data_IF_049053592436
#
_entry.id   IF_049053592436
#
_cell.length_a   1.000
_cell.length_b   1.000
_cell.length_c   1.000
_cell.angle_alpha   90.00
_cell.angle_beta   90.00
_cell.angle_gamma   90.00
#
_symmetry.space_group_name_H-M   'P 1'
#
loop_
_entity.id
_entity.type
_entity.pdbx_description
1 polymer ?
#
# COMPACT_ATOMS: atom_id res chain seq x y z
N UNK A 1 -6.86 -0.18 -22.91
CA UNK A 1 -5.86 0.20 -22.79
C UNK A 1 -4.66 -0.83 -22.91
N UNK A 2 -3.99 -0.67 -24.40
CA UNK A 2 -2.87 -1.57 -24.74
C UNK A 2 -1.83 -1.88 -23.41
N UNK A 3 -1.42 -3.03 -23.30
CA UNK A 3 -0.38 -3.23 -21.95
C UNK A 3 0.42 -3.10 -22.53
N UNK A 4 1.36 -1.73 -23.23
CA UNK A 4 2.46 -2.29 -23.14
C UNK A 4 3.56 -1.17 -22.83
N UNK A 5 2.85 -0.70 -21.41
CA UNK A 5 3.81 0.40 -20.13
C UNK A 5 5.00 -0.43 -19.93
N UNK A 6 6.60 -0.07 -19.91
CA UNK A 6 7.55 -0.90 -20.16
C UNK A 6 7.44 -0.46 -18.15
N UNK A 7 8.18 -1.61 -17.59
CA UNK A 7 7.98 -1.61 -16.28
C UNK A 7 8.49 0.14 -15.21
N UNK A 8 9.80 0.21 -15.82
CA UNK A 8 10.08 1.83 -16.04
C UNK A 8 9.38 2.79 -15.79
N UNK A 9 8.31 2.57 -16.85
CA UNK A 9 7.66 4.11 -17.45
C UNK A 9 6.57 4.17 -16.25
N UNK A 10 6.08 3.60 -15.84
CA UNK A 10 4.85 3.69 -14.31
C UNK A 10 5.82 4.04 -12.59
N UNK A 11 5.42 5.05 -12.93
CA UNK A 11 5.91 6.36 -12.04
C UNK A 11 5.80 5.33 -10.50
N UNK A 12 5.89 6.37 -9.30
CA UNK A 12 5.20 6.01 -8.14
C UNK A 12 4.17 6.49 -7.76
N UNK A 13 4.45 8.06 -8.83
CA UNK A 13 3.26 8.52 -8.79
C UNK A 13 1.86 8.10 -9.47
N UNK A 14 2.34 7.31 -10.66
CA UNK A 14 1.20 6.84 -11.03
C UNK A 14 0.54 6.03 -10.49
N UNK A 15 1.28 4.71 -9.85
CA UNK A 15 0.75 4.20 -8.96
C UNK A 15 -0.95 4.66 -7.86
N UNK A 16 -0.17 5.99 -6.90
CA UNK A 16 -1.44 6.75 -6.34
C UNK A 16 -2.25 7.06 -7.01
N UNK A 17 -1.76 7.56 -8.46
CA UNK A 17 -3.12 7.78 -8.95
C UNK A 17 -4.37 6.78 -9.41
N UNK A 18 -3.61 5.76 -9.87
CA UNK A 18 -4.64 4.41 -9.86
C UNK A 18 -5.01 4.19 -8.50
N UNK A 19 -4.65 4.00 -7.49
CA UNK A 19 -5.31 3.89 -6.21
C UNK A 19 -6.14 4.99 -5.73
N UNK A 20 -5.89 6.22 -6.03
CA UNK A 20 -6.76 7.44 -5.54
C UNK A 20 -8.44 7.23 -6.46
N UNK A 21 -8.08 6.57 -7.88
CA UNK A 21 -9.27 6.66 -8.81
C UNK A 21 -10.01 5.14 -8.69
N UNK A 22 -9.20 4.33 -8.63
CA UNK A 22 -9.96 2.88 -7.61
C UNK A 22 -10.98 3.05 -6.48
N UNK A 23 -9.80 3.78 -5.25
CA UNK A 23 -10.75 3.95 -4.09
C UNK A 23 -12.16 5.15 -4.03
N UNK A 24 -12.10 5.99 -5.38
CA UNK A 24 -13.35 6.74 -5.30
C UNK A 24 -14.04 5.82 -6.31
N UNK A 25 -14.07 4.92 -7.31
CA UNK A 25 -14.91 4.14 -7.88
C UNK A 25 -15.47 2.81 -6.88
N UNK A 26 -14.90 2.46 -6.08
CA UNK A 26 -15.24 0.79 -5.59
C UNK A 26 -14.93 1.15 -4.11
N UNK A 27 -15.54 -0.01 -3.24
CA UNK A 27 -15.29 0.18 -1.62
C UNK A 27 -13.76 0.16 -1.54
N UNK A 28 -13.14 -0.05 -0.39
CA UNK A 28 -11.98 0.14 -0.04
C UNK A 28 -11.35 -1.75 -0.21
N UNK A 29 -11.90 -2.71 -0.37
CA UNK A 29 -11.73 -4.27 -0.35
C UNK A 29 -11.72 -4.65 -1.85
N UNK A 30 -12.45 -3.60 -2.54
CA UNK A 30 -12.67 -4.08 -3.92
C UNK A 30 -11.54 -3.40 -4.47
N UNK A 31 -10.84 -2.04 -4.40
CA UNK A 31 -10.49 -1.07 -4.82
C UNK A 31 -8.68 -1.96 -4.54
N UNK A 32 -8.55 -2.66 -3.26
CA UNK A 32 -7.39 -3.06 -2.81
C UNK A 32 -6.85 -4.25 -3.81
N UNK A 33 -8.09 -5.54 -3.96
CA UNK A 33 -8.01 -6.14 -5.14
C UNK A 33 -7.63 -6.18 -6.56
N UNK A 34 -8.35 -5.20 -6.84
CA UNK A 34 -7.70 -4.16 -8.60
C UNK A 34 -6.37 -3.84 -8.43
N UNK A 35 -5.92 -3.03 -7.79
CA UNK A 35 -4.53 -2.54 -7.95
C UNK A 35 -3.97 -3.24 -7.26
N UNK A 36 -4.10 -4.25 -6.43
CA UNK A 36 -3.23 -5.50 -6.03
C UNK A 36 -2.94 -6.48 -7.44
N UNK A 37 -4.11 -6.64 -7.75
CA UNK A 37 -3.86 -7.42 -8.93
C UNK A 37 -3.22 -7.10 -10.29
N UNK A 38 -3.84 -5.88 -10.62
CA UNK A 38 -2.85 -5.03 -11.74
C UNK A 38 -1.29 -5.03 -11.18
N UNK A 39 -0.90 -4.20 -9.88
CA UNK A 39 0.71 -3.89 -9.49
C UNK A 39 1.77 -5.64 -9.84
N UNK A 40 0.44 -6.30 -9.17
CA UNK A 40 1.29 -8.01 -9.46
C UNK A 40 1.18 -8.50 -10.93
N UNK A 41 0.07 -8.54 -11.68
CA UNK A 41 0.90 -8.20 -13.01
C UNK A 41 1.29 -7.80 -13.80
N UNK A 42 1.98 -5.73 -13.33
CA UNK A 42 2.52 -5.69 -14.09
C UNK A 42 4.01 -5.90 -13.81
N UNK A 43 4.40 -6.47 -12.12
CA UNK A 43 5.45 -6.95 -11.93
C UNK A 43 6.00 -8.34 -12.56
N UNK A 44 4.73 -8.92 -12.35
CA UNK A 44 5.74 -10.25 -13.66
C UNK A 44 5.68 -10.53 -15.14
N UNK A 45 4.85 -9.19 -15.70
CA UNK A 45 5.28 -9.09 -17.09
C UNK A 45 6.62 -7.97 -17.43
N UNK A 46 6.91 -7.77 -16.33
CA UNK A 46 8.66 -7.33 -15.88
C UNK A 46 9.81 -8.18 -15.81
N UNK A 47 9.37 -9.41 -15.70
CA UNK A 47 10.14 -10.03 -15.17
C UNK A 47 10.84 -9.66 -13.52
N UNK A 48 10.35 -9.34 -13.07
CA UNK A 48 10.49 -9.14 -11.71
C UNK A 48 9.45 -9.41 -10.87
N UNK A 49 8.55 -10.05 -10.20
CA UNK A 49 7.54 -10.56 -9.36
C UNK A 49 7.91 -10.27 -8.38
N UNK A 50 9.00 -10.34 -7.30
CA UNK A 50 9.45 -10.14 -6.45
C UNK A 50 9.51 -8.94 -6.02
N UNK A 51 9.40 -7.43 -7.19
CA UNK A 51 9.40 -6.46 -6.72
C UNK A 51 8.18 -6.00 -6.13
N UNK A 52 7.03 -7.07 -6.05
CA UNK A 52 5.76 -6.60 -5.83
C UNK A 52 5.84 -7.25 -4.22
N UNK A 53 5.08 -6.56 -3.64
CA UNK A 53 4.80 -6.57 -2.06
C UNK A 53 3.65 -6.13 -1.52
N UNK A 54 2.76 -6.95 -1.06
CA UNK A 54 1.52 -7.32 -0.67
C UNK A 54 1.12 -5.96 0.39
N UNK A 55 2.61 -6.02 1.51
CA UNK A 55 2.47 -4.82 2.82
C UNK A 55 2.66 -3.70 2.11
N UNK A 56 2.82 -3.48 1.46
CA UNK A 56 3.61 -2.21 0.56
C UNK A 56 2.01 -1.55 0.37
N UNK A 57 1.76 -2.39 -0.59
CA UNK A 57 0.42 -1.82 -1.00
C UNK A 57 -0.69 -1.57 -0.34
N UNK A 58 -1.10 -2.79 0.29
CA UNK A 58 -2.03 -2.31 1.42
C UNK A 58 -1.82 -1.14 2.65
N UNK A 59 -0.72 -1.24 2.76
CA UNK A 59 -0.34 -0.11 3.68
C UNK A 59 -0.68 1.58 3.05
N UNK A 60 -0.26 1.75 1.58
CA UNK A 60 -0.25 2.27 0.69
C UNK A 60 -1.77 2.70 0.61
N UNK A 61 -2.48 1.84 0.24
CA UNK A 61 -4.12 1.72 0.07
C UNK A 61 -5.04 2.45 0.91
N UNK A 62 -4.33 2.25 2.39
CA UNK A 62 -4.81 1.95 3.56
C UNK A 62 -5.06 3.46 4.03
N UNK A 63 -3.44 4.09 3.84
CA UNK A 63 -3.12 5.46 4.05
C UNK A 63 -3.97 6.68 2.87
N UNK A 64 -3.91 6.08 1.84
CA UNK A 64 -4.92 7.30 1.14
C UNK A 64 -5.86 7.12 0.89
N UNK A 65 -7.01 5.57 1.49
CA UNK A 65 -8.21 5.86 1.67
C UNK A 65 -8.58 6.09 2.94
N UNK A 66 -8.01 6.36 3.83
CA UNK A 66 -7.82 7.31 5.02
C UNK A 66 -7.82 8.77 5.27
N UNK A 67 -6.85 9.19 3.93
CA UNK A 67 -6.41 10.86 3.78
C UNK A 67 -7.81 11.38 3.10
N UNK A 68 -8.26 10.56 1.56
CA UNK A 68 -9.41 10.52 1.46
C UNK A 68 -10.41 10.83 1.96
N UNK A 69 -10.74 10.32 2.97
CA UNK A 69 -12.07 10.89 3.87
C UNK A 69 -12.09 11.25 4.57
N UNK A 70 -10.65 11.98 5.58
CA UNK A 70 -10.44 13.10 5.94
C UNK A 70 -11.00 14.11 5.72
N UNK A 71 -10.80 14.21 4.34
CA UNK A 71 -10.92 16.04 3.44
C UNK A 71 -11.57 14.98 2.22
N UNK A 72 -12.56 15.33 1.45
CA UNK A 72 -13.32 15.46 0.56
C UNK A 72 -12.60 16.21 -0.96
N UNK A 73 -11.52 15.48 -1.81
CA UNK A 73 -10.93 16.00 -2.72
C UNK A 73 -11.81 16.04 -4.03
N UNK A 74 -11.63 17.23 -4.62
CA UNK A 74 -12.87 17.13 -6.07
C UNK A 74 -11.68 16.22 -6.95
N UNK A 75 -10.56 15.97 -7.22
CA UNK A 75 -10.30 14.74 -7.98
C UNK A 75 -8.46 14.39 -7.36
N UNK A 76 -8.05 13.47 -8.14
CA UNK A 76 -6.60 12.74 -8.11
C UNK A 76 -5.51 13.63 -7.42
N UNK A 77 -5.14 14.80 -8.40
CA UNK A 77 -4.49 15.89 -8.60
C UNK A 77 -4.09 16.66 -7.41
N UNK A 78 -5.65 17.09 -6.81
CA UNK A 78 -5.96 18.35 -5.44
C UNK A 78 -5.33 17.19 -4.60
N UNK A 79 -5.89 15.72 -4.24
CA UNK A 79 -5.52 14.95 -3.31
C UNK A 79 -3.50 14.75 -3.27
N UNK A 80 -3.38 14.41 -4.67
CA UNK A 80 -1.65 14.05 -4.59
C UNK A 80 -0.82 15.36 -4.30
N UNK A 81 -1.58 17.01 -3.99
CA UNK A 81 -0.91 18.12 -4.62
C UNK A 81 -0.59 18.45 -3.09
N UNK A 82 -1.71 17.79 -1.53
CA UNK A 82 -2.16 18.18 -0.63
C UNK A 82 -1.27 16.75 0.61
N UNK A 83 -0.99 16.03 -0.47
CA UNK A 83 -0.63 14.97 0.55
C UNK A 83 0.63 14.83 -0.40
N UNK A 84 2.00 15.35 -0.56
CA UNK A 84 2.87 14.89 -1.27
C UNK A 84 3.81 14.11 -0.91
N UNK A 85 4.05 13.75 0.23
CA UNK A 85 4.74 12.90 1.42
C UNK A 85 4.42 11.29 0.70
N UNK A 86 3.30 11.18 0.18
CA UNK A 86 2.66 10.06 -0.19
C UNK A 86 3.80 9.51 -1.69
N UNK A 87 4.40 10.47 -2.21
CA UNK A 87 4.87 10.41 -3.30
C UNK A 87 6.88 9.91 -2.61
N UNK A 88 7.28 9.86 -1.74
CA UNK A 88 8.00 9.85 -0.84
C UNK A 88 8.30 8.14 -0.57
N UNK A 89 9.29 7.33 -1.32
CA UNK A 89 9.30 5.78 -0.81
C UNK A 89 9.21 5.65 0.44
N UNK A 90 10.26 6.29 1.16
CA UNK A 90 10.66 6.39 2.76
C UNK A 90 9.47 6.66 3.65
N UNK A 91 8.01 7.40 3.47
CA UNK A 91 7.32 7.26 3.89
C UNK A 91 6.55 6.28 4.85
N UNK A 92 6.99 5.19 4.88
CA UNK A 92 6.27 3.48 5.71
C UNK A 92 7.97 3.18 6.79
N UNK A 93 8.64 3.99 6.50
CA UNK A 93 10.11 3.79 7.42
C UNK A 93 9.93 4.30 8.52
N UNK A 94 8.77 4.80 8.67
CA UNK A 94 7.82 5.12 10.30
C UNK A 94 7.56 4.15 10.92
N UNK A 95 7.12 3.35 10.16
CA UNK A 95 5.90 2.22 10.55
C UNK A 95 6.53 0.66 10.42
N UNK A 96 7.78 0.71 9.61
CA UNK A 96 7.85 -0.61 9.15
C UNK A 96 9.77 -0.86 9.12
N UNK A 97 10.06 -1.73 10.07
CA UNK A 97 11.54 -1.78 9.66
C UNK A 97 11.64 -2.32 8.20
N UNK A 98 12.80 -2.05 7.74
CA UNK A 98 13.42 -2.48 6.56
C UNK A 98 13.82 -4.25 6.46
N UNK A 99 13.73 -4.94 7.57
CA UNK A 99 13.81 -6.47 7.59
C UNK A 99 12.07 -6.90 7.29
N UNK A 100 11.71 -6.16 7.61
CA UNK A 100 9.81 -6.61 7.56
C UNK A 100 9.37 -6.36 6.52
N UNK A 101 9.58 -5.23 5.79
CA UNK A 101 9.27 -5.16 4.25
C UNK A 101 9.77 -6.06 3.45
N UNK A 102 10.98 -6.59 3.62
CA UNK A 102 11.91 -7.18 2.96
C UNK A 102 11.50 -8.28 2.83
N UNK A 103 10.64 -9.45 3.94
CA UNK A 103 10.50 -10.45 4.13
C UNK A 103 9.61 -11.17 2.97
N UNK A 104 10.03 -12.91 3.13
CA UNK A 104 8.93 -13.28 2.03
C UNK A 104 6.79 -13.24 2.74
N UNK A 105 6.69 -12.97 3.75
CA UNK A 105 5.55 -12.83 4.06
C UNK A 105 5.18 -11.42 4.10
N UNK A 106 5.95 -10.72 4.27
CA UNK A 106 5.53 -8.88 3.80
C UNK A 106 5.19 -9.22 2.17
N UNK A 107 6.07 -9.84 1.27
CA UNK A 107 5.64 -9.73 0.15
C UNK A 107 4.09 -11.27 -0.18
N UNK A 108 3.95 -11.47 0.54
CA UNK A 108 2.75 -12.40 0.59
C UNK A 108 1.14 -11.86 0.96
N UNK A 109 1.66 -11.44 2.14
CA UNK A 109 0.40 -11.04 3.08
C UNK A 109 0.22 -9.71 3.66
N UNK A 110 -0.67 -8.66 4.06
CA UNK A 110 -0.58 -7.52 4.58
C UNK A 110 0.18 -7.86 5.91
N UNK A 111 0.78 -6.99 6.19
CA UNK A 111 1.50 -7.41 7.56
C UNK A 111 1.15 -5.87 8.59
N UNK A 112 0.94 -5.84 9.89
CA UNK A 112 1.04 -4.79 10.10
C UNK A 112 2.16 -4.29 10.69
N UNK A 113 2.48 -3.17 11.08
CA UNK A 113 3.90 -2.25 11.48
C UNK A 113 4.18 -2.85 12.99
N UNK A 114 5.73 -2.67 12.48
CA UNK A 114 6.22 -3.23 13.74
C UNK A 114 7.39 -2.18 14.70
N UNK A 115 7.66 -0.62 13.74
CA UNK A 115 7.76 0.18 14.54
C UNK A 115 6.79 0.74 15.43
N UNK A 116 7.15 1.27 16.29
CA UNK A 116 5.78 1.47 17.15
C UNK A 116 4.64 0.73 17.99
N UNK A 117 5.76 -0.81 17.74
CA UNK A 117 5.20 -1.82 18.79
C UNK A 117 5.71 -2.06 20.13
N UNK A 118 5.67 -0.81 20.92
CA UNK A 118 6.20 -0.70 22.31
C UNK A 118 4.87 -1.59 23.29
N UNK A 119 5.14 -2.56 23.45
CA UNK A 119 4.76 -3.33 24.63
C UNK A 119 3.16 -3.79 24.37
N UNK A 120 3.06 -4.89 23.66
CA UNK A 120 1.98 -5.76 24.52
C UNK A 120 2.91 -6.74 25.27
N UNK A 121 3.54 -6.18 25.95
CA UNK A 121 3.32 -7.71 27.41
C UNK A 121 2.13 -8.20 27.55
N UNK A 122 2.33 -9.70 27.04
CA UNK A 122 1.15 -10.67 27.04
C UNK A 122 1.11 -10.72 28.86
N UNK A 123 0.47 -10.12 29.40
CA UNK A 123 -0.17 -10.81 30.95
C UNK A 123 -0.49 -12.00 30.55
N UNK A 124 -0.32 -13.13 30.58
CA UNK A 124 -0.78 -14.71 30.58
C UNK A 124 -1.45 -14.49 32.11
N UNK A 125 -2.29 -14.71 32.72
CA UNK A 125 -2.66 -15.20 33.67
C UNK A 125 -4.54 -14.86 33.71
N UNK A 126 -5.24 -15.43 33.87
CA UNK A 126 -6.57 -15.63 34.18
C UNK A 126 -7.50 -16.62 33.49
N UNK A 127 -7.58 -17.73 33.98
CA UNK A 127 -8.01 -19.27 33.77
C UNK A 127 -9.55 -18.61 33.42
N UNK A 128 -10.34 -19.08 32.77
CA UNK A 128 -11.74 -19.83 32.80
C UNK A 128 -12.02 -20.84 33.27
N UNK A 129 -12.23 -20.88 34.37
CA UNK A 129 -13.50 -21.52 35.30
C UNK A 129 -14.83 -21.49 34.66
#
# INVERSE_FOLDING_TARGET
MDGSLRPDDFSHLDHIGVACEALSQHDFYEALAIVGKGIRAMAARAGTPEKYNETITFAYMSLIAERMRTKGYADAASFIAENADLVDRRLLSSWYSPERLASATARAIPLMPDRGRTALSASRSGGIT
#
